data_IF_865390803422
#
_entry.id   IF_865390803422
#
_cell.length_a   1.000
_cell.length_b   1.000
_cell.length_c   1.000
_cell.angle_alpha   90.00
_cell.angle_beta   90.00
_cell.angle_gamma   90.00
#
_symmetry.space_group_name_H-M   'P 1'
#
loop_
_entity.id
_entity.type
_entity.pdbx_description
1 polymer ?
#
# COMPACT_ATOMS: atom_id res chain seq x y z
N UNK A 1 37.76 -30.33 -18.31
CA UNK A 1 36.56 -30.01 -17.28
C UNK A 1 37.20 -29.22 -15.80
N UNK A 2 37.13 -28.15 -15.98
CA UNK A 2 37.50 -27.30 -14.18
C UNK A 2 37.25 -27.72 -13.09
N UNK A 3 38.35 -28.53 -12.47
CA UNK A 3 37.72 -29.35 -11.18
C UNK A 3 37.67 -28.18 -9.62
N UNK A 4 37.74 -26.85 -10.50
CA UNK A 4 37.61 -25.79 -8.78
C UNK A 4 35.99 -26.24 -8.27
N UNK A 5 36.21 -26.87 -7.41
CA UNK A 5 34.75 -26.84 -6.97
C UNK A 5 33.84 -26.01 -6.29
N UNK A 6 33.63 -24.64 -6.73
CA UNK A 6 32.61 -23.91 -6.85
C UNK A 6 31.65 -23.85 -7.95
N UNK A 7 30.78 -24.84 -7.15
CA UNK A 7 29.08 -24.54 -8.70
C UNK A 7 28.76 -23.30 -7.59
N UNK A 8 27.68 -22.99 -8.83
CA UNK A 8 27.05 -21.52 -9.08
C UNK A 8 25.27 -21.93 -8.16
N UNK A 9 24.83 -21.14 -8.03
CA UNK A 9 23.78 -21.17 -7.70
C UNK A 9 22.46 -20.47 -8.81
N UNK A 10 21.00 -20.96 -8.09
CA UNK A 10 20.13 -21.09 -8.89
C UNK A 10 19.04 -20.74 -8.29
N UNK A 11 18.24 -19.44 -8.17
CA UNK A 11 16.91 -19.02 -8.07
C UNK A 11 16.00 -19.32 -8.68
N UNK A 12 15.02 -20.37 -8.40
CA UNK A 12 13.84 -19.85 -9.18
C UNK A 12 12.48 -20.40 -8.14
N UNK A 13 11.20 -19.50 -9.11
CA UNK A 13 9.81 -19.30 -8.23
C UNK A 13 9.18 -20.61 -8.67
N UNK A 14 9.10 -21.50 -7.15
CA UNK A 14 8.57 -22.69 -6.89
C UNK A 14 7.19 -23.12 -6.73
N UNK A 15 6.78 -21.79 -6.16
CA UNK A 15 5.24 -21.82 -5.61
C UNK A 15 4.39 -20.69 -5.85
N UNK A 16 3.51 -20.60 -5.77
CA UNK A 16 2.83 -19.05 -5.59
C UNK A 16 1.47 -19.39 -4.13
N UNK A 17 1.89 -18.20 -3.48
CA UNK A 17 0.79 -17.69 -2.58
C UNK A 17 -0.37 -17.47 -2.11
N UNK A 18 -1.57 -18.10 -1.98
CA UNK A 18 -2.84 -17.60 -1.88
C UNK A 18 -3.46 -16.90 -0.34
N UNK A 19 -4.38 -16.21 -0.71
CA UNK A 19 -5.06 -15.75 0.52
C UNK A 19 -6.17 -16.41 1.22
N UNK A 20 -6.49 -16.35 2.24
CA UNK A 20 -7.66 -17.45 2.87
C UNK A 20 -9.28 -17.68 2.45
N UNK A 21 -9.25 -16.28 1.35
CA UNK A 21 -10.31 -16.47 0.90
C UNK A 21 -9.97 -16.63 -1.07
N UNK A 22 -8.89 -17.38 -1.42
CA UNK A 22 -8.66 -18.07 -2.68
C UNK A 22 -7.57 -17.01 -3.52
N UNK A 23 -7.83 -15.99 -3.42
CA UNK A 23 -7.42 -15.08 -4.01
C UNK A 23 -5.84 -14.65 -4.22
N UNK A 24 -5.15 -14.99 -5.06
CA UNK A 24 -3.52 -14.69 -4.80
C UNK A 24 -3.42 -13.09 -4.76
N UNK A 25 -2.52 -12.70 -4.48
CA UNK A 25 -1.27 -11.56 -4.47
C UNK A 25 -0.50 -10.79 -5.35
N UNK A 26 -0.66 -11.51 -6.12
CA UNK A 26 0.47 -11.65 -7.46
C UNK A 26 -0.55 -10.41 -8.47
N UNK A 27 0.26 -9.52 -8.90
CA UNK A 27 0.42 -8.45 -9.75
C UNK A 27 -0.79 -7.61 -8.75
N UNK A 28 -1.91 -7.53 -7.89
CA UNK A 28 -2.56 -7.04 -7.50
C UNK A 28 -2.50 -6.57 -5.59
N UNK A 29 -1.27 -7.10 -5.49
CA UNK A 29 -0.94 -6.75 -4.01
C UNK A 29 -2.01 -6.86 -2.91
N UNK A 30 -2.10 -6.32 -1.81
CA UNK A 30 -3.40 -6.03 -0.50
C UNK A 30 -3.58 -4.71 -0.35
N UNK A 31 -5.09 -4.23 -1.32
CA UNK A 31 -5.28 -3.23 -1.51
C UNK A 31 -5.99 -2.72 -0.36
N UNK A 32 -5.89 -1.62 0.44
CA UNK A 32 -6.03 -0.70 1.47
C UNK A 32 -7.54 -0.27 1.53
N UNK A 33 -8.11 -0.50 2.50
CA UNK A 33 -9.57 0.00 2.79
C UNK A 33 -9.74 1.80 2.63
N UNK A 34 -8.80 2.35 2.87
CA UNK A 34 -8.53 3.47 2.40
C UNK A 34 -7.15 4.18 2.29
N UNK A 35 -7.64 4.37 1.06
CA UNK A 35 -6.41 4.82 0.01
C UNK A 35 -6.18 6.29 0.25
N UNK A 36 -4.82 6.32 0.33
CA UNK A 36 -4.12 7.27 1.05
C UNK A 36 -2.86 7.64 -0.27
N UNK A 37 -3.08 8.75 -1.24
CA UNK A 37 -2.26 8.85 -2.02
C UNK A 37 -0.53 8.62 -1.52
N UNK A 38 -0.29 8.07 -2.28
CA UNK A 38 1.22 7.88 -2.49
C UNK A 38 2.03 7.92 -3.50
N UNK A 39 3.18 8.54 -3.16
CA UNK A 39 4.62 9.18 -4.57
C UNK A 39 4.96 7.86 -5.59
N UNK A 40 4.38 6.52 -4.65
CA UNK A 40 4.83 5.31 -6.22
C UNK A 40 3.68 4.91 -6.24
N UNK A 41 2.42 5.94 -6.56
CA UNK A 41 1.05 5.30 -7.04
C UNK A 41 1.04 5.84 -8.44
N UNK A 42 1.93 6.67 -8.85
CA UNK A 42 2.51 8.07 -10.04
C UNK A 42 3.45 7.43 -10.70
N UNK A 43 4.34 5.97 -10.14
CA UNK A 43 5.46 5.43 -10.35
C UNK A 43 4.94 4.12 -11.77
N UNK A 44 5.79 3.64 -12.77
CA UNK A 44 5.86 2.45 -12.59
C UNK A 44 6.35 1.55 -12.12
N UNK A 45 6.09 1.39 -10.51
CA UNK A 45 6.67 0.07 -9.38
C UNK A 45 5.35 -0.74 -9.27
N UNK A 46 6.38 -1.89 -9.14
CA UNK A 46 5.27 -3.27 -8.87
C UNK A 46 5.70 -4.29 -9.23
N UNK A 47 4.75 -5.52 -9.28
CA UNK A 47 5.29 -6.53 -9.68
C UNK A 47 4.96 -6.58 -10.97
N UNK A 48 3.72 -6.27 -11.31
CA UNK A 48 2.95 -5.93 -12.54
C UNK A 48 3.67 -4.92 -13.86
N UNK A 49 5.18 -4.47 -13.60
CA UNK A 49 5.86 -4.06 -14.34
C UNK A 49 7.22 -4.07 -14.89
N UNK A 50 7.25 -5.90 -14.20
CA UNK A 50 8.34 -6.58 -14.81
C UNK A 50 7.80 -7.42 -15.83
N UNK A 51 8.87 -7.75 -16.28
CA UNK A 51 8.73 -8.04 -18.16
C UNK A 51 8.54 -9.36 -18.11
N UNK A 52 7.99 -10.46 -17.10
CA UNK A 52 7.28 -11.23 -17.32
C UNK A 52 6.63 -12.17 -16.01
N UNK A 53 5.88 -10.96 -15.23
CA UNK A 53 5.17 -10.80 -13.92
C UNK A 53 4.37 -12.57 -14.84
N UNK A 54 4.54 -13.64 -13.00
CA UNK A 54 2.71 -14.55 -13.09
C UNK A 54 1.72 -13.94 -13.53
N UNK A 55 1.13 -14.49 -14.34
CA UNK A 55 -0.79 -14.03 -13.94
C UNK A 55 -1.25 -14.06 -12.65
N UNK A 56 -2.10 -13.58 -12.44
CA UNK A 56 -2.96 -13.40 -11.41
C UNK A 56 -3.74 -14.50 -11.51
N UNK A 57 -3.97 -15.58 -9.88
CA UNK A 57 -4.91 -16.46 -10.20
C UNK A 57 -5.99 -17.05 -8.43
N UNK A 58 -6.77 -17.26 -9.27
CA UNK A 58 -7.50 -17.84 -7.80
C UNK A 58 -7.21 -19.56 -8.00
N UNK A 59 -7.94 -19.41 -6.49
CA UNK A 59 -7.75 -21.37 -5.79
C UNK A 59 -9.32 -21.05 -5.16
N UNK A 60 -9.84 -22.51 -4.62
CA UNK A 60 -10.56 -22.80 -3.38
C UNK A 60 -10.47 -22.06 -2.79
N UNK A 61 -11.21 -21.28 -2.49
CA UNK A 61 -11.18 -20.60 -0.94
C UNK A 61 -11.37 -22.01 0.72
N UNK A 62 -10.77 -21.36 1.33
CA UNK A 62 -10.31 -22.59 3.10
C UNK A 62 -11.35 -22.09 3.89
N UNK A 63 -12.13 -22.54 4.24
CA UNK A 63 -12.87 -22.93 5.43
C UNK A 63 -12.43 -21.83 6.55
N UNK A 64 -13.11 -20.62 6.90
CA UNK A 64 -12.47 -19.89 8.03
C UNK A 64 -13.80 -18.89 8.29
N UNK A 65 -13.76 -18.13 9.78
CA UNK A 65 -14.59 -17.53 11.08
C UNK A 65 -13.57 -15.97 10.48
N UNK A 66 -14.84 -15.49 10.42
CA UNK A 66 -14.34 -14.00 10.05
C UNK A 66 -14.41 -13.43 12.06
N UNK A 67 -13.55 -12.77 12.80
CA UNK A 67 -13.40 -12.56 13.91
C UNK A 67 -14.31 -11.18 14.08
N UNK A 68 -14.08 -10.27 13.20
CA UNK A 68 -15.16 -9.21 13.10
C UNK A 68 -15.75 -8.79 11.88
N UNK A 69 -16.94 -9.13 11.97
CA UNK A 69 -17.72 -8.19 11.03
C UNK A 69 -18.43 -7.11 10.71
N UNK A 70 -17.95 -6.51 12.25
CA UNK A 70 -18.69 -4.65 11.89
C UNK A 70 -17.74 -3.80 11.47
N UNK A 71 -16.57 -3.97 11.12
CA UNK A 71 -15.45 -3.60 10.21
C UNK A 71 -16.14 -2.98 9.06
N UNK A 72 -16.79 -4.27 8.04
CA UNK A 72 -17.23 -3.35 6.79
C UNK A 72 -18.31 -2.47 7.06
N UNK A 73 -19.32 -2.41 8.53
CA UNK A 73 -19.68 -1.24 8.52
C UNK A 73 -19.93 0.32 8.82
N UNK A 74 -18.10 0.15 9.34
CA UNK A 74 -17.37 0.76 10.32
C UNK A 74 -16.55 2.04 9.05
N UNK A 75 -15.88 1.51 7.84
CA UNK A 75 -15.04 1.56 6.83
C UNK A 75 -15.59 2.80 6.04
N UNK A 76 -16.81 2.73 5.43
CA UNK A 76 -17.40 4.05 4.81
C UNK A 76 -17.09 5.20 5.62
N UNK A 77 -17.59 4.99 6.96
CA UNK A 77 -17.63 5.98 8.00
C UNK A 77 -16.48 6.66 8.36
N UNK A 78 -15.37 5.98 8.44
CA UNK A 78 -13.93 6.30 8.81
C UNK A 78 -12.98 6.77 7.09
N UNK A 79 -13.77 6.15 6.15
CA UNK A 79 -13.19 6.86 4.98
C UNK A 79 -13.53 8.31 4.54
N UNK A 80 -15.02 8.44 4.87
CA UNK A 80 -15.64 10.07 4.52
C UNK A 80 -14.83 11.13 5.67
N UNK A 81 -14.46 10.27 6.85
CA UNK A 81 -14.00 11.03 8.22
C UNK A 81 -12.74 11.46 7.35
N UNK A 82 -11.89 10.43 6.77
CA UNK A 82 -10.64 10.87 6.28
C UNK A 82 -10.38 11.67 5.09
N UNK A 83 -11.26 11.85 4.29
CA UNK A 83 -11.34 12.34 3.09
C UNK A 83 -11.39 13.96 3.49
N UNK A 84 -12.24 14.14 4.40
CA UNK A 84 -12.79 15.70 4.89
C UNK A 84 -11.83 16.22 5.29
N UNK A 85 -11.08 15.59 6.09
CA UNK A 85 -9.78 16.03 6.82
C UNK A 85 -8.89 16.23 5.81
N UNK A 86 -8.68 15.54 4.84
CA UNK A 86 -7.45 15.76 3.78
C UNK A 86 -7.73 16.53 3.20
N UNK A 87 -9.06 16.85 2.34
CA UNK A 87 -9.32 17.92 1.82
C UNK A 87 -9.18 19.78 2.34
N UNK A 88 -9.77 19.41 3.68
CA UNK A 88 -9.48 20.60 4.52
C UNK A 88 -8.24 21.09 4.97
N UNK A 89 -7.52 19.95 4.51
CA UNK A 89 -5.42 20.09 5.44
C UNK A 89 -5.19 21.03 4.10
N UNK A 90 -4.45 22.48 4.25
CA UNK A 90 -3.61 23.01 3.17
C UNK A 90 -2.11 22.12 2.60
N UNK A 91 -1.63 21.49 3.58
CA UNK A 91 -0.76 20.49 3.59
C UNK A 91 -0.88 19.16 2.25
N UNK A 92 -2.04 18.65 2.59
CA UNK A 92 -2.97 17.76 1.93
C UNK A 92 -2.68 18.03 0.47
N UNK A 93 -3.32 19.19 0.16
CA UNK A 93 -3.42 20.20 -0.88
C UNK A 93 -2.32 20.49 -1.67
N UNK A 94 -1.36 20.85 -0.92
CA UNK A 94 -0.15 20.93 -1.51
C UNK A 94 0.80 19.34 -1.44
N UNK A 95 0.40 18.80 -0.75
CA UNK A 95 0.93 16.83 -1.13
C UNK A 95 0.83 16.76 -2.48
N UNK A 96 -0.68 16.35 -2.50
CA UNK A 96 -1.70 16.15 -3.80
C UNK A 96 -0.76 16.95 -5.34
N UNK A 97 -0.45 18.01 -4.93
CA UNK A 97 0.06 18.77 -6.34
C UNK A 97 1.70 18.41 -6.70
N UNK A 98 2.18 17.83 -5.54
CA UNK A 98 3.79 16.99 -5.44
C UNK A 98 3.47 16.00 -6.11
N UNK A 99 2.18 15.28 -6.18
CA UNK A 99 1.98 14.02 -6.46
C UNK A 99 1.91 14.10 -7.94
N UNK A 100 0.82 14.99 -8.47
CA UNK A 100 0.71 15.30 -10.13
C UNK A 100 1.92 16.07 -10.91
N UNK A 101 3.12 16.92 -10.07
CA UNK A 101 3.95 17.17 -10.41
C UNK A 101 5.02 15.99 -10.80
N UNK A 102 4.86 15.05 -9.83
CA UNK A 102 5.46 13.92 -9.65
C UNK A 102 5.39 13.26 -11.17
N UNK A 103 3.96 12.81 -11.20
CA UNK A 103 3.45 12.13 -12.05
C UNK A 103 3.59 12.86 -13.70
N UNK A 104 3.40 13.91 -13.85
CA UNK A 104 3.94 13.94 -14.44
C UNK A 104 5.45 14.38 -15.36
N UNK A 105 6.27 14.42 -14.45
CA UNK A 105 7.70 13.83 -14.59
C UNK A 105 8.28 12.53 -15.22
N UNK A 106 7.53 11.50 -14.53
CA UNK A 106 7.89 10.12 -14.88
C UNK A 106 7.04 9.63 -16.04
N UNK A 107 6.24 10.65 -16.92
CA UNK A 107 6.15 10.61 -17.86
C UNK A 107 6.43 11.38 -19.31
N UNK A 108 7.44 11.48 -19.10
CA UNK A 108 8.28 12.33 -19.67
C UNK A 108 9.37 11.41 -19.80
N UNK A 109 9.61 11.01 -21.24
CA UNK A 109 10.17 9.88 -21.36
C UNK A 109 11.47 10.65 -22.40
N UNK A 110 11.40 12.15 -23.05
CA UNK A 110 11.96 12.80 -23.74
C UNK A 110 12.62 14.30 -23.10
N UNK A 111 13.90 14.84 -23.17
CA UNK A 111 14.18 15.86 -22.78
C UNK A 111 14.14 17.25 -23.84
N UNK A 112 13.32 18.13 -24.14
CA UNK A 112 13.32 18.48 -25.05
C UNK A 112 15.17 19.76 -25.23
N UNK A 113 15.78 19.75 -27.01
CA UNK A 113 16.52 20.09 -26.70
C UNK A 113 16.36 21.69 -27.21
N UNK A 114 15.15 22.20 -27.22
CA UNK A 114 15.13 23.15 -27.27
C UNK A 114 14.88 24.51 -26.07
N UNK A 115 16.25 25.44 -25.90
CA UNK A 115 16.32 25.83 -25.34
C UNK A 115 15.53 26.89 -24.29
N UNK A 116 14.11 27.16 -24.78
CA UNK A 116 13.49 28.22 -23.99
C UNK A 116 12.11 27.03 -23.22
N UNK A 117 11.89 25.83 -24.35
CA UNK A 117 11.61 24.82 -23.60
C UNK A 117 12.12 23.98 -22.45
N UNK A 118 13.68 24.30 -22.31
CA UNK A 118 14.46 23.82 -20.93
C UNK A 118 14.11 24.86 -20.11
N UNK A 119 14.01 25.89 -20.48
CA UNK A 119 14.21 26.58 -18.97
C UNK A 119 12.85 27.09 -18.50
N UNK A 120 11.70 26.41 -19.35
CA UNK A 120 10.47 25.94 -18.68
C UNK A 120 10.37 25.12 -18.06
N UNK A 121 11.26 23.35 -17.98
CA UNK A 121 11.48 23.09 -17.74
C UNK A 121 12.06 22.85 -16.01
N UNK A 122 13.33 23.95 -16.12
CA UNK A 122 14.07 24.32 -15.06
C UNK A 122 13.26 24.99 -14.36
N UNK A 123 12.02 25.79 -14.49
CA UNK A 123 11.21 26.64 -13.39
C UNK A 123 10.04 25.54 -12.79
N UNK A 124 9.68 24.98 -13.49
CA UNK A 124 8.74 23.87 -13.02
C UNK A 124 9.46 23.22 -11.85
N UNK A 125 10.62 22.76 -12.03
CA UNK A 125 11.75 21.57 -11.19
C UNK A 125 12.24 22.45 -10.13
N UNK A 126 12.29 23.83 -10.35
CA UNK A 126 12.28 24.52 -9.15
C UNK A 126 11.05 24.67 -7.86
N UNK A 127 10.09 24.86 -8.69
CA UNK A 127 8.77 25.31 -8.22
C UNK A 127 8.37 23.76 -7.23
N UNK A 128 8.46 22.45 -7.87
CA UNK A 128 8.66 21.35 -6.90
C UNK A 128 9.84 21.31 -6.20
N UNK A 129 11.38 21.73 -6.53
CA UNK A 129 11.90 21.65 -5.01
C UNK A 129 11.44 22.70 -4.00
N UNK A 130 10.98 23.78 -4.37
CA UNK A 130 10.36 24.67 -3.37
C UNK A 130 8.99 23.99 -2.40
N UNK A 131 8.02 23.58 -3.04
CA UNK A 131 7.24 22.72 -2.30
C UNK A 131 7.61 21.05 -1.85
N UNK A 132 8.60 20.78 -1.92
CA UNK A 132 9.15 19.57 -1.25
C UNK A 132 9.63 19.97 -0.11
N UNK A 133 10.49 21.35 0.03
CA UNK A 133 10.85 21.84 1.11
C UNK A 133 9.72 22.25 2.10
N UNK A 134 8.87 22.78 1.82
CA UNK A 134 7.73 23.36 2.62
C UNK A 134 7.25 22.11 3.44
N UNK A 135 7.05 20.64 2.47
CA UNK A 135 6.24 19.16 2.94
C UNK A 135 7.52 18.52 3.81
N UNK A 136 8.57 18.62 3.71
CA UNK A 136 9.75 18.38 4.47
C UNK A 136 10.67 19.20 4.44
N UNK A 137 10.89 19.93 5.26
CA UNK A 137 11.82 20.61 5.82
C UNK A 137 12.59 19.55 5.91
N UNK A 138 14.20 20.10 5.50
CA UNK A 138 15.63 19.14 5.46
C UNK A 138 15.80 20.04 6.62
N UNK A 139 16.34 19.31 7.76
CA UNK A 139 17.10 19.60 8.95
C UNK A 139 18.81 19.64 8.76
N UNK A 140 19.32 20.44 6.99
CA UNK A 140 20.31 20.04 6.67
C UNK A 140 20.87 21.90 6.67
N UNK A 141 20.77 22.67 8.16
CA UNK A 141 21.57 23.61 8.65
C UNK A 141 22.25 23.18 9.79
N UNK A 142 22.78 22.00 9.93
CA UNK A 142 23.38 21.66 10.76
C UNK A 142 24.80 21.24 10.48
N UNK A 143 25.46 22.19 9.62
CA UNK A 143 27.08 22.76 9.50
C UNK A 143 27.61 22.87 10.74
N UNK A 144 26.92 22.44 12.25
CA UNK A 144 27.70 23.10 13.65
C UNK A 144 28.09 21.88 14.50
N UNK A 145 29.25 21.29 14.57
CA UNK A 145 30.00 20.38 15.44
C UNK A 145 29.53 19.41 16.11
N UNK A 146 29.98 18.33 15.87
CA UNK A 146 29.97 17.06 16.68
C UNK A 146 30.13 17.36 18.35
N UNK A 147 28.93 17.32 19.10
CA UNK A 147 28.85 17.01 20.34
C UNK A 147 27.64 16.99 20.94
N UNK A 148 27.45 15.16 22.09
CA UNK A 148 26.60 15.13 22.20
C UNK A 148 25.37 14.06 22.06
N UNK A 149 25.36 13.46 22.66
CA UNK A 149 23.93 12.18 22.61
C UNK A 149 22.89 12.74 23.62
N UNK A 150 21.88 13.15 22.72
CA UNK A 150 20.15 13.31 23.15
C UNK A 150 19.88 13.66 21.67
N UNK A 151 18.67 13.50 21.40
CA UNK A 151 17.67 14.00 21.00
C UNK A 151 17.98 14.17 19.36
N UNK A 152 17.71 12.99 18.52
CA UNK A 152 17.16 12.75 17.19
C UNK A 152 15.98 12.22 16.81
N UNK A 153 14.85 13.92 17.43
CA UNK A 153 13.48 13.30 17.15
C UNK A 153 13.11 14.89 15.77
N UNK A 154 13.92 14.78 15.17
CA UNK A 154 13.93 15.78 14.31
C UNK A 154 13.27 15.05 12.36
N UNK A 155 12.93 14.02 12.76
CA UNK A 155 12.25 13.53 11.69
C UNK A 155 11.57 14.53 10.49
N UNK A 156 11.43 14.50 9.65
CA UNK A 156 10.47 15.20 8.79
C UNK A 156 8.76 14.70 8.88
N UNK A 157 7.90 15.63 9.17
CA UNK A 157 6.47 15.37 9.19
C UNK A 157 5.64 14.55 8.45
N UNK A 158 5.73 13.25 8.83
CA UNK A 158 5.01 12.05 7.57
C UNK A 158 3.44 12.45 7.57
N UNK A 159 3.04 13.11 6.54
CA UNK A 159 1.44 13.51 6.78
C UNK A 159 0.88 12.10 6.55
N UNK A 160 1.08 11.26 6.26
CA UNK A 160 0.54 9.60 5.79
C UNK A 160 0.29 9.46 7.15
N UNK A 161 1.24 9.03 8.10
CA UNK A 161 1.62 8.52 9.51
C UNK A 161 0.64 9.26 10.66
N UNK A 162 0.64 10.53 9.99
CA UNK A 162 -0.34 11.69 10.94
C UNK A 162 -1.67 11.66 10.35
N UNK A 163 -1.94 10.84 9.18
CA UNK A 163 -3.52 10.80 8.85
C UNK A 163 -3.84 9.34 9.32
N UNK A 164 -2.92 8.38 9.40
CA UNK A 164 -3.40 6.94 9.42
C UNK A 164 -3.46 6.39 11.29
N UNK A 165 -2.75 7.61 12.10
CA UNK A 165 -2.77 7.80 13.38
C UNK A 165 -4.27 8.23 13.86
N UNK A 166 -4.72 9.56 13.06
CA UNK A 166 -6.14 9.84 13.02
C UNK A 166 -7.34 8.95 12.72
N UNK A 167 -7.29 8.14 11.74
CA UNK A 167 -8.27 7.00 11.36
C UNK A 167 -8.26 5.70 12.62
N UNK A 168 -7.11 5.68 13.17
CA UNK A 168 -6.61 4.41 14.02
C UNK A 168 -7.70 5.33 15.22
N UNK A 169 -7.75 6.39 15.87
CA UNK A 169 -8.24 7.01 17.05
C UNK A 169 -9.93 7.30 16.26
N UNK A 170 -10.49 7.55 15.02
CA UNK A 170 -11.56 7.56 14.76
C UNK A 170 -12.24 5.62 15.06
N UNK A 171 -11.36 5.05 14.03
CA UNK A 171 -11.91 4.00 14.45
C UNK A 171 -11.96 3.03 16.21
N UNK A 172 -10.75 3.44 16.68
CA UNK A 172 -10.93 3.27 18.34
C UNK A 172 -12.39 3.94 19.05
N UNK A 173 -12.54 5.14 18.50
CA UNK A 173 -14.20 6.00 19.35
C UNK A 173 -15.29 5.01 18.28
N UNK A 174 -15.19 4.75 17.30
CA UNK A 174 -16.49 4.11 16.58
C UNK A 174 -16.68 2.75 17.59
N UNK A 175 -15.79 2.27 17.62
CA UNK A 175 -15.93 1.25 18.39
C UNK A 175 -16.33 0.89 20.15
N UNK A 176 -16.71 1.93 20.70
CA UNK A 176 -17.26 1.98 21.73
C UNK A 176 -18.59 2.05 21.68
N UNK A 177 -19.14 2.60 20.24
CA UNK A 177 -20.55 3.00 20.50
C UNK A 177 -21.19 1.82 20.03
N UNK A 178 -20.60 0.71 20.08
CA UNK A 178 -21.07 -0.46 19.33
C UNK A 178 -20.91 -1.56 20.36
N UNK A 179 -22.19 -2.15 20.98
CA UNK A 179 -22.20 -3.29 22.10
C UNK A 179 -22.05 -4.54 21.33
N UNK A 180 -20.49 -5.37 21.73
CA UNK A 180 -20.23 -6.36 21.57
C UNK A 180 -21.18 -7.37 21.51
N UNK A 181 -21.51 -7.60 20.48
CA UNK A 181 -22.22 -8.87 19.88
C UNK A 181 -21.31 -10.10 19.52
N UNK A 182 -20.00 -10.95 20.84
CA UNK A 182 -19.04 -11.97 20.20
C UNK A 182 -20.34 -12.99 20.61
N UNK A 183 -21.19 -13.33 19.02
CA UNK A 183 -21.62 -14.67 19.01
C UNK A 183 -20.51 -15.60 18.34
N UNK A 184 -19.58 -16.28 19.15
CA UNK A 184 -18.84 -17.47 18.54
C UNK A 184 -19.40 -17.75 17.18
N UNK A 185 -19.71 -17.85 15.61
CA UNK A 185 -19.96 -18.50 14.05
C UNK A 185 -19.78 -20.34 14.82
N UNK A 186 -20.46 -21.12 15.15
CA UNK A 186 -20.32 -22.28 15.35
C UNK A 186 -20.34 -22.70 13.81
N UNK A 187 -18.87 -23.25 13.35
CA UNK A 187 -18.47 -23.67 12.17
C UNK A 187 -20.11 -25.03 12.38
N UNK A 188 -19.99 -25.06 11.10
CA UNK A 188 -20.66 -26.25 10.82
C UNK A 188 -19.60 -27.77 10.45
N UNK A 189 -19.75 -28.82 10.84
CA UNK A 189 -18.64 -29.54 11.02
C UNK A 189 -18.08 -30.13 9.82
N UNK A 190 -16.94 -30.30 9.04
CA UNK A 190 -16.06 -30.38 8.31
C UNK A 190 -16.64 -31.33 8.08
N UNK A 191 -16.81 -31.52 6.19
CA UNK A 191 -17.54 -32.56 5.33
C UNK A 191 -16.34 -33.66 5.68
N UNK A 192 -16.45 -34.83 5.85
CA UNK A 192 -15.36 -35.30 5.57
C UNK A 192 -15.15 -36.24 4.32
N UNK A 193 -13.98 -36.43 3.72
CA UNK A 193 -14.04 -36.93 2.14
C UNK A 193 -14.83 -38.42 1.69
N UNK A 194 -15.04 -39.17 2.74
CA UNK A 194 -16.68 -39.82 2.79
C UNK A 194 -17.77 -39.13 2.35
N UNK A 195 -18.08 -37.47 2.84
CA UNK A 195 -19.51 -37.25 2.61
C UNK A 195 -19.23 -36.51 1.47
N UNK A 196 -18.26 -35.82 1.46
CA UNK A 196 -17.57 -35.25 -0.21
C UNK A 196 -18.44 -36.32 -1.52
N UNK A 197 -17.70 -37.58 -1.41
CA UNK A 197 -17.68 -38.49 -2.36
C UNK A 197 -18.78 -39.25 -2.67
N UNK A 198 -19.78 -39.12 -1.68
CA UNK A 198 -20.83 -39.56 -1.38
C UNK A 198 -22.31 -38.42 -2.16
N UNK A 199 -22.30 -37.07 -1.93
CA UNK A 199 -22.57 -36.13 -2.92
C UNK A 199 -22.23 -36.23 -3.72
N UNK A 200 -20.93 -36.23 -4.66
CA UNK A 200 -20.18 -36.17 -5.97
C UNK A 200 -21.18 -37.35 -6.76
N UNK A 201 -21.44 -38.63 -5.90
CA UNK A 201 -21.80 -39.91 -6.43
C UNK A 201 -23.32 -39.51 -6.43
N UNK A 202 -24.02 -39.30 -5.89
CA UNK A 202 -25.54 -38.69 -5.23
C UNK A 202 -25.75 -38.14 -6.54
N UNK A 203 -25.36 -37.23 -7.06
CA UNK A 203 -25.51 -36.13 -7.77
C UNK A 203 -25.13 -36.39 -9.48
N UNK A 204 -24.17 -38.05 -9.72
CA UNK A 204 -23.92 -37.94 -11.23
C UNK A 204 -25.18 -39.16 -11.29
N UNK A 205 -25.80 -39.48 -10.44
CA UNK A 205 -26.73 -40.71 -11.00
C UNK A 205 -28.28 -39.93 -10.73
#
# INVERSE_FOLDING_TARGET
>A
MSRDGKIGSLKVTAAMYYRINGGSTQLKGVQPDIVISSPFDKMEFGEEYLANPLPWAVTNEVSYLTVDTRLKTIIPALREKSENRRSSDPKFVSYLKLLDSIAAINKMKEVPLNVEKRKDLVRAEKELANLQKQLVPDDEDDEGEKNDKSSKTNAPPDLILSESLKILLDYATLQKDVPSIVSQPVMPPRKTLTEMLDEWLKGVL
#
